data_IF_015378473424
#
_entry.id   IF_015378473424
#
_cell.length_a   1.000
_cell.length_b   1.000
_cell.length_c   1.000
_cell.angle_alpha   90.00
_cell.angle_beta   90.00
_cell.angle_gamma   90.00
#
_symmetry.space_group_name_H-M   'P 1'
#
loop_
_entity.id
_entity.type
_entity.pdbx_description
1 polymer ?
#
# COMPACT_ATOMS: atom_id res chain seq x y z
N UNK A 1 8.70 3.15 -15.38
CA UNK A 1 7.15 3.35 -16.72
C UNK A 1 7.10 2.29 -17.01
N UNK A 2 5.43 1.70 -17.24
CA UNK A 2 4.82 0.55 -17.11
C UNK A 2 4.81 0.31 -19.20
N UNK A 3 5.17 -0.93 -19.41
CA UNK A 3 5.08 -1.36 -20.71
C UNK A 3 3.41 -0.99 -21.23
N UNK A 4 3.84 -0.23 -22.66
CA UNK A 4 2.74 0.46 -23.71
C UNK A 4 1.90 -0.03 -23.56
N UNK A 5 1.42 -1.53 -23.41
CA UNK A 5 0.25 -2.70 -23.64
C UNK A 5 -0.84 -1.91 -22.37
N UNK A 6 0.15 -1.78 -21.29
CA UNK A 6 -1.17 -1.73 -19.84
C UNK A 6 -1.48 -0.53 -19.57
N UNK A 7 -1.05 0.22 -20.26
CA UNK A 7 -1.47 1.65 -20.29
C UNK A 7 -2.55 1.96 -20.56
N UNK A 8 -3.75 1.30 -21.20
CA UNK A 8 -4.44 1.20 -21.92
C UNK A 8 -5.73 0.95 -20.65
N UNK A 9 -4.88 -0.35 -19.94
CA UNK A 9 -6.29 -0.83 -18.99
C UNK A 9 -5.75 -0.81 -17.75
N UNK A 10 -4.78 -0.03 -17.24
CA UNK A 10 -4.06 0.26 -15.87
C UNK A 10 -4.57 1.24 -15.21
N UNK A 11 -5.36 1.35 -14.38
CA UNK A 11 -6.38 2.54 -13.92
C UNK A 11 -5.32 3.25 -12.96
N UNK A 12 -5.37 4.41 -13.60
CA UNK A 12 -4.38 5.71 -13.30
C UNK A 12 -4.58 5.86 -11.96
N UNK A 13 -5.41 5.91 -11.18
CA UNK A 13 -6.05 5.98 -9.47
C UNK A 13 -5.14 4.80 -8.71
N UNK A 14 -4.78 3.76 -9.54
CA UNK A 14 -4.62 2.55 -8.59
C UNK A 14 -3.09 2.52 -8.65
N UNK A 15 -2.25 3.09 -7.66
CA UNK A 15 -0.38 2.52 -7.31
C UNK A 15 -0.43 1.63 -6.29
N UNK A 16 0.74 0.72 -6.93
CA UNK A 16 1.30 -0.65 -5.78
C UNK A 16 2.61 0.29 -5.32
N UNK A 17 2.47 0.19 -3.93
CA UNK A 17 3.12 0.52 -3.03
C UNK A 17 3.99 -0.76 -2.35
N UNK A 18 5.76 -0.82 -2.65
CA UNK A 18 6.61 -1.94 -2.24
C UNK A 18 7.52 -1.31 -1.09
N UNK A 19 7.22 -1.71 0.21
CA UNK A 19 7.74 -1.74 0.99
C UNK A 19 9.14 -2.84 1.62
N UNK A 20 10.58 -2.42 2.10
CA UNK A 20 11.16 -3.35 2.89
C UNK A 20 11.45 -2.87 3.87
N UNK A 21 11.17 -3.88 4.78
CA UNK A 21 11.98 -3.36 6.61
C UNK A 21 12.59 -4.81 7.46
N UNK A 22 13.73 -4.47 7.39
CA UNK A 22 14.05 -5.47 8.77
C UNK A 22 13.74 -5.17 10.17
N UNK A 23 12.92 -6.17 10.77
CA UNK A 23 12.56 -6.18 12.06
C UNK A 23 14.11 -7.01 13.13
N UNK A 24 13.43 -6.48 14.48
CA UNK A 24 14.68 -7.70 15.17
C UNK A 24 15.52 -7.22 14.83
N UNK A 25 16.20 -6.79 14.86
CA UNK A 25 17.54 -6.82 14.64
C UNK A 25 18.49 -6.91 15.02
N UNK A 26 18.82 -8.32 15.70
CA UNK A 26 19.95 -8.83 16.88
C UNK A 26 21.01 -8.91 16.61
N UNK A 27 22.07 -8.50 17.07
CA UNK A 27 24.01 -8.76 17.33
C UNK A 27 23.99 -10.69 18.05
N UNK A 28 24.42 -11.09 16.96
CA UNK A 28 24.73 -12.43 17.70
C UNK A 28 25.34 -13.00 16.95
N UNK A 29 26.18 -13.54 17.41
CA UNK A 29 27.68 -14.61 17.42
C UNK A 29 28.57 -13.15 16.08
N UNK A 30 28.38 -12.20 16.41
CA UNK A 30 28.83 -11.24 15.76
C UNK A 30 28.41 -11.37 14.00
N UNK A 31 27.02 -11.84 13.88
CA UNK A 31 26.31 -11.79 12.83
C UNK A 31 25.17 -11.33 13.09
N UNK A 32 24.96 -9.90 11.90
CA UNK A 32 23.20 -9.47 12.09
C UNK A 32 22.01 -9.86 11.42
N UNK A 33 21.53 -10.81 12.34
CA UNK A 33 20.69 -11.53 12.34
C UNK A 33 19.11 -10.50 12.41
N UNK A 34 18.35 -10.63 11.20
CA UNK A 34 17.29 -9.51 11.04
C UNK A 34 16.06 -10.63 10.75
N UNK A 35 14.73 -10.04 11.09
CA UNK A 35 13.54 -10.64 10.02
C UNK A 35 12.96 -9.98 8.74
N UNK A 36 13.93 -10.04 7.81
CA UNK A 36 12.95 -9.39 6.59
C UNK A 36 11.42 -9.37 6.10
N UNK A 37 10.81 -8.07 6.23
CA UNK A 37 9.69 -8.40 5.84
C UNK A 37 9.77 -7.47 4.14
N UNK A 38 9.07 -8.23 3.68
CA UNK A 38 8.39 -7.29 2.37
C UNK A 38 7.34 -7.42 2.02
N UNK A 39 6.54 -5.77 1.93
CA UNK A 39 5.38 -4.86 2.31
C UNK A 39 4.97 -4.56 1.05
N UNK A 40 3.47 -5.05 0.68
CA UNK A 40 3.47 -4.87 -1.05
C UNK A 40 1.67 -3.94 -0.08
N UNK A 41 1.45 -2.93 -1.05
CA UNK A 41 0.20 -1.80 -0.69
C UNK A 41 -0.10 -2.02 -1.60
N UNK A 42 -1.93 -1.46 -1.71
CA UNK A 42 -2.19 -1.21 -2.54
C UNK A 42 -2.91 0.67 -2.35
N UNK A 43 -2.35 1.34 -2.93
CA UNK A 43 -2.72 2.88 -2.74
C UNK A 43 -4.06 3.26 -4.06
N UNK A 44 -4.67 4.14 -3.32
CA UNK A 44 -5.54 4.16 -4.29
C UNK A 44 -5.33 5.74 -4.38
N UNK A 45 -5.30 6.77 -5.36
CA UNK A 45 -5.44 7.99 -5.71
C UNK A 45 -6.46 8.41 -6.30
N UNK A 46 -7.35 8.48 -4.86
CA UNK A 46 -8.74 9.63 -5.41
C UNK A 46 -8.57 10.42 -6.23
N UNK A 47 -7.83 10.93 -6.08
CA UNK A 47 -7.87 12.58 -6.72
C UNK A 47 -7.20 12.49 -8.59
N UNK A 48 -6.67 10.93 -8.23
CA UNK A 48 -6.72 10.60 -9.96
C UNK A 48 -8.18 10.15 -10.64
N UNK A 49 -8.80 9.61 -9.50
CA UNK A 49 -10.11 8.68 -10.37
C UNK A 49 -11.12 9.74 -10.72
N UNK A 50 -11.18 10.92 -9.59
CA UNK A 50 -12.17 12.10 -10.30
C UNK A 50 -11.94 13.11 -11.23
N UNK A 51 -12.42 13.23 -12.48
CA UNK A 51 -12.61 13.84 -13.58
C UNK A 51 -12.40 15.39 -13.40
N UNK A 52 -11.51 16.26 -13.83
CA UNK A 52 -11.38 17.75 -13.73
C UNK A 52 -12.89 18.59 -14.44
N UNK A 53 -13.98 18.37 -14.17
CA UNK A 53 -14.77 19.47 -15.05
C UNK A 53 -15.76 19.56 -14.32
N UNK A 54 -15.50 19.99 -13.39
CA UNK A 54 -16.58 21.46 -12.37
C UNK A 54 -16.12 21.57 -11.38
N UNK A 55 -16.73 22.62 -11.18
CA UNK A 55 -16.27 23.22 -9.73
C UNK A 55 -16.16 22.70 -8.25
N UNK A 56 -17.63 21.62 -8.05
CA UNK A 56 -17.77 20.56 -7.24
C UNK A 56 -16.55 19.81 -7.41
N UNK A 57 -16.68 19.25 -8.35
CA UNK A 57 -15.23 17.85 -8.66
C UNK A 57 -14.03 18.28 -8.13
N UNK A 58 -13.79 19.78 -8.66
CA UNK A 58 -12.67 20.35 -7.95
C UNK A 58 -12.56 20.54 -6.55
N UNK A 59 -13.58 20.74 -5.88
CA UNK A 59 -13.45 20.85 -4.58
C UNK A 59 -13.58 19.41 -4.37
N UNK A 60 -13.93 18.17 -4.56
CA UNK A 60 -14.26 16.94 -3.71
C UNK A 60 -12.95 16.58 -3.90
N UNK A 61 -12.24 16.67 -5.33
CA UNK A 61 -10.60 16.35 -5.14
C UNK A 61 -9.11 16.53 -4.20
N UNK A 62 -9.80 17.83 -3.27
CA UNK A 62 -9.42 18.65 -2.97
C UNK A 62 -9.65 18.51 -1.55
N UNK A 63 -10.75 17.75 -1.57
CA UNK A 63 -11.16 17.13 -0.07
C UNK A 63 -11.08 15.67 0.03
N UNK A 64 -10.45 14.51 -1.12
CA UNK A 64 -9.67 13.63 -0.54
C UNK A 64 -8.24 13.58 -0.72
N UNK A 65 -7.39 14.86 -1.30
CA UNK A 65 -6.07 14.95 -1.18
C UNK A 65 -5.71 14.83 0.28
N UNK A 66 -6.91 15.79 1.02
CA UNK A 66 -6.81 15.69 2.93
C UNK A 66 -7.06 14.27 3.47
N UNK A 67 -8.00 13.38 2.43
CA UNK A 67 -8.25 12.22 3.34
C UNK A 67 -7.78 10.65 2.51
N UNK A 68 -6.84 10.46 3.44
CA UNK A 68 -6.73 9.15 3.21
C UNK A 68 -6.98 7.79 3.76
N UNK A 69 -7.29 7.03 2.67
CA UNK A 69 -8.22 5.85 2.77
C UNK A 69 -7.58 4.49 3.20
N UNK A 70 -8.14 3.93 3.87
CA UNK A 70 -6.89 2.79 4.16
C UNK A 70 -6.96 1.76 3.31
N UNK A 71 -5.76 1.76 2.78
CA UNK A 71 -5.15 0.94 1.67
C UNK A 71 -4.68 -0.55 2.46
N UNK A 72 -5.51 -1.85 1.54
CA UNK A 72 -4.87 -2.78 2.07
C UNK A 72 -3.60 -3.06 1.65
N UNK A 73 -2.87 -3.86 3.05
CA UNK A 73 -1.45 -4.25 2.54
C UNK A 73 -0.94 -5.99 2.89
N UNK A 74 -0.34 -6.34 2.12
CA UNK A 74 0.15 -7.54 2.73
C UNK A 74 1.63 -7.36 2.85
N UNK A 75 1.72 -8.41 3.99
CA UNK A 75 3.21 -8.41 5.06
C UNK A 75 3.94 -9.91 4.55
N UNK A 76 5.32 -10.06 3.30
CA UNK A 76 5.58 -11.72 3.68
C UNK A 76 6.50 -11.44 4.31
N UNK A 77 7.04 -12.44 5.22
CA UNK A 77 8.14 -12.44 6.00
C UNK A 77 7.87 -14.53 6.58
N UNK A 78 8.39 -14.59 7.76
CA UNK A 78 8.28 -15.99 8.65
C UNK A 78 7.00 -15.76 8.03
N UNK A 79 6.00 -14.94 8.43
CA UNK A 79 3.97 -15.24 7.94
C UNK A 79 3.87 -13.92 6.83
N UNK A 80 3.04 -15.00 6.45
CA UNK A 80 1.85 -13.60 5.62
C UNK A 80 0.93 -12.61 6.24
N UNK A 81 1.27 -11.48 6.75
CA UNK A 81 -0.01 -10.99 7.15
C UNK A 81 -1.08 -9.95 6.26
N UNK A 82 -2.62 -10.05 6.70
CA UNK A 82 -2.73 -9.34 5.51
C UNK A 82 -3.46 -7.43 7.08
N UNK A 83 -2.75 -6.52 6.27
CA UNK A 83 -2.84 -5.72 7.52
C UNK A 83 -3.90 -4.60 6.53
N UNK A 84 -4.95 -4.13 7.21
CA UNK A 84 -5.68 -3.24 6.57
C UNK A 84 -4.96 -1.57 7.27
N UNK A 85 -4.69 -0.59 7.02
CA UNK A 85 -4.12 0.45 8.01
C UNK A 85 -4.91 1.54 7.77
N UNK A 86 -5.07 2.35 8.92
CA UNK A 86 -6.25 3.93 9.39
C UNK A 86 -7.31 3.80 8.33
N UNK A 87 -8.29 4.24 8.82
CA UNK A 87 -8.25 4.18 10.80
C UNK A 87 -8.92 3.08 11.28
N UNK A 88 -9.04 1.79 11.07
CA UNK A 88 -9.39 0.84 11.48
C UNK A 88 -8.02 -0.33 11.17
N UNK A 89 -7.44 -0.83 12.67
CA UNK A 89 -6.46 -1.75 12.29
C UNK A 89 -7.07 -3.18 12.63
N UNK A 90 -7.75 -3.95 11.25
CA UNK A 90 -8.20 -4.89 10.77
C UNK A 90 -6.78 -6.15 10.01
N UNK A 91 -6.39 -6.56 10.52
CA UNK A 91 -5.23 -7.61 10.86
C UNK A 91 -5.97 -8.75 11.02
N UNK A 92 -6.32 -9.46 10.27
CA UNK A 92 -6.75 -11.02 9.53
C UNK A 92 -5.44 -11.62 10.16
N UNK A 93 -4.88 -12.36 11.29
CA UNK A 93 -4.57 -13.54 11.86
C UNK A 93 -3.35 -14.31 10.90
N UNK A 94 -2.71 -14.85 10.94
CA UNK A 94 -2.08 -15.78 10.30
C UNK A 94 -2.63 -16.82 9.44
N UNK A 95 -3.41 -16.25 7.73
CA UNK A 95 -3.09 -16.54 7.01
C UNK A 95 -2.73 -18.12 6.55
N UNK A 96 -2.67 -19.57 6.98
CA UNK A 96 -2.10 -20.42 6.74
C UNK A 96 -3.07 -21.30 5.49
N UNK A 97 -2.15 -20.99 4.06
CA UNK A 97 -2.42 -21.77 2.92
C UNK A 97 -2.05 -23.45 3.24
#
# INVERSE_FOLDING_TARGET
MLPQSWKSSYPSWLNIAVGYAARDLRLEDNIYKGDPKFIIALDYNLARLIPNTTNFLNWLRQSFQYFKFPAPAIEFGDKVKFNLLYPFKISTGDVHF
#
